data_IF_576801268855
#
_entry.id   IF_576801268855
#
_cell.length_a   1.000
_cell.length_b   1.000
_cell.length_c   1.000
_cell.angle_alpha   90.00
_cell.angle_beta   90.00
_cell.angle_gamma   90.00
#
_symmetry.space_group_name_H-M   'P 1'
#
loop_
_entity.id
_entity.type
_entity.pdbx_description
1 polymer ?
#
# COMPACT_ATOMS: atom_id res chain seq x y z
N UNK A 1 18.79 2.34 17.64
CA UNK A 1 18.24 3.13 16.83
C UNK A 1 17.47 4.65 16.68
N UNK A 2 17.51 5.52 16.01
CA UNK A 2 16.63 6.55 15.52
C UNK A 2 15.87 6.41 14.40
N UNK A 3 14.13 5.84 15.36
CA UNK A 3 13.27 6.52 14.04
C UNK A 3 12.91 7.89 13.30
N UNK A 4 12.93 8.66 14.32
CA UNK A 4 12.31 10.20 13.95
C UNK A 4 13.60 10.95 14.34
N UNK A 5 13.96 11.98 13.27
CA UNK A 5 15.02 13.15 13.26
C UNK A 5 14.57 14.14 14.65
N UNK A 6 15.91 14.61 15.35
CA UNK A 6 15.28 15.29 16.48
C UNK A 6 15.44 16.56 16.05
N UNK A 7 15.30 16.94 14.86
CA UNK A 7 15.43 18.40 14.63
C UNK A 7 13.89 18.72 14.31
N UNK A 8 13.22 19.91 14.46
CA UNK A 8 11.49 19.96 14.99
C UNK A 8 11.02 19.86 13.09
N UNK A 9 11.78 20.32 12.32
CA UNK A 9 11.47 20.97 10.99
C UNK A 9 11.51 19.91 10.35
N UNK A 10 12.92 18.52 10.39
CA UNK A 10 12.79 17.58 9.47
C UNK A 10 11.62 16.84 9.93
N UNK A 11 11.45 16.31 11.16
CA UNK A 11 10.51 15.55 12.41
C UNK A 11 8.96 16.01 11.68
N UNK A 12 9.05 17.04 11.25
CA UNK A 12 7.29 17.16 10.96
C UNK A 12 7.15 17.32 9.52
N UNK A 13 8.56 17.12 8.66
CA UNK A 13 8.09 16.55 7.04
C UNK A 13 8.00 15.15 7.09
N UNK A 14 9.06 14.56 8.11
CA UNK A 14 8.54 12.96 8.44
C UNK A 14 7.29 12.26 8.41
N UNK A 15 6.99 12.99 9.32
CA UNK A 15 5.68 12.68 9.78
C UNK A 15 4.96 12.87 8.76
N UNK A 16 4.75 14.28 8.17
CA UNK A 16 3.83 14.76 7.07
C UNK A 16 3.79 13.50 6.31
N UNK A 17 4.95 13.25 5.56
CA UNK A 17 5.27 12.18 4.43
C UNK A 17 4.30 10.92 5.05
N UNK A 18 5.18 10.24 5.86
CA UNK A 18 4.00 9.45 6.65
C UNK A 18 2.92 9.28 6.48
N UNK A 19 2.27 10.09 7.23
CA UNK A 19 0.55 10.77 6.91
C UNK A 19 0.37 10.77 5.87
N UNK A 20 0.81 11.29 4.47
CA UNK A 20 0.23 11.54 3.43
C UNK A 20 0.40 9.87 2.79
N UNK A 21 1.60 8.89 3.24
CA UNK A 21 1.59 7.86 2.50
C UNK A 21 0.50 6.64 3.00
N UNK A 22 0.05 6.97 4.91
CA UNK A 22 -0.76 6.41 5.24
C UNK A 22 -2.50 6.56 4.86
N UNK A 23 -2.49 7.85 3.88
CA UNK A 23 -4.00 8.56 3.86
C UNK A 23 -4.09 7.89 2.13
N UNK A 24 -3.08 8.19 1.36
CA UNK A 24 -2.69 7.33 0.16
C UNK A 24 -3.07 6.07 -0.08
N UNK A 25 -2.29 5.01 0.87
CA UNK A 25 -2.60 3.72 0.96
C UNK A 25 -4.30 3.09 1.36
N UNK A 26 -4.36 4.32 2.39
CA UNK A 26 -6.03 4.25 3.06
C UNK A 26 -7.09 4.28 1.54
N UNK A 27 -7.12 5.79 0.77
CA UNK A 27 -7.74 5.77 -0.22
C UNK A 27 -7.49 5.09 -1.32
N UNK A 28 -6.55 4.17 -1.58
CA UNK A 28 -6.06 3.35 -2.65
C UNK A 28 -7.13 2.20 -2.18
N UNK A 29 -6.97 1.60 -0.69
CA UNK A 29 -7.78 0.90 -0.72
C UNK A 29 -9.73 0.88 -0.07
N UNK A 30 -9.91 2.33 -0.33
CA UNK A 30 -11.57 2.17 -0.33
C UNK A 30 -11.61 2.90 -1.30
N UNK A 31 -11.01 2.98 -2.35
CA UNK A 31 -11.38 3.05 -4.23
C UNK A 31 -11.26 1.27 -4.71
N UNK A 32 -10.72 0.51 -4.03
CA UNK A 32 -10.35 -0.43 -4.42
C UNK A 32 -11.52 -1.45 -4.40
N UNK A 33 -12.10 -1.22 -3.23
CA UNK A 33 -12.87 -1.87 -2.50
C UNK A 33 -14.96 -1.55 -3.14
N UNK A 34 -14.47 -0.14 -3.25
CA UNK A 34 -15.82 0.68 -3.91
C UNK A 34 -16.00 -0.46 -5.38
N UNK A 35 -14.97 0.08 -5.94
CA UNK A 35 -14.82 -0.93 -7.39
C UNK A 35 -15.29 -2.16 -7.02
N UNK A 36 -14.68 -3.00 -6.63
CA UNK A 36 -15.09 -4.64 -6.09
C UNK A 36 -16.84 -4.11 -5.74
N UNK A 37 -17.19 -3.76 -5.12
CA UNK A 37 -18.56 -3.92 -4.82
C UNK A 37 -19.19 -2.81 -6.27
N UNK A 38 -19.14 -2.30 -6.94
CA UNK A 38 -19.70 -2.05 -8.07
C UNK A 38 -19.51 -3.01 -9.07
N UNK A 39 -18.43 -3.86 -9.34
CA UNK A 39 -18.21 -5.13 -10.19
C UNK A 39 -19.07 -6.54 -9.60
N UNK A 40 -19.09 -6.42 -8.01
CA UNK A 40 -20.85 -7.71 -7.86
C UNK A 40 -22.32 -7.38 -8.10
N UNK A 41 -22.16 -6.02 -8.28
CA UNK A 41 -23.70 -6.07 -8.31
C UNK A 41 -23.96 -6.80 -9.98
N UNK A 42 -22.74 -7.13 -10.70
CA UNK A 42 -22.77 -7.30 -12.30
C UNK A 42 -23.30 -8.78 -12.40
N UNK A 43 -23.23 -9.48 -10.81
CA UNK A 43 -23.30 -11.06 -10.39
C UNK A 43 -25.14 -10.73 -10.01
N UNK A 44 -25.61 -9.41 -9.98
CA UNK A 44 -27.43 -10.03 -9.34
C UNK A 44 -28.03 -10.33 -10.60
N UNK A 45 -27.75 -10.02 -11.83
CA UNK A 45 -28.13 -10.85 -12.92
C UNK A 45 -28.52 -12.44 -13.27
N UNK A 46 -27.05 -12.84 -12.93
CA UNK A 46 -26.67 -14.35 -12.68
C UNK A 46 -27.74 -14.73 -11.56
N UNK A 47 -27.54 -14.35 -10.13
CA UNK A 47 -28.33 -14.82 -9.40
C UNK A 47 -29.93 -14.90 -9.75
N UNK A 48 -30.38 -14.36 -10.60
CA UNK A 48 -31.61 -14.19 -10.95
C UNK A 48 -32.01 -15.48 -11.53
N UNK A 49 -31.37 -15.47 -12.74
CA UNK A 49 -31.09 -16.55 -14.08
C UNK A 49 -31.26 -17.82 -13.07
N UNK A 50 -29.78 -17.78 -12.39
CA UNK A 50 -29.86 -18.98 -11.51
C UNK A 50 -31.09 -19.60 -10.89
N UNK A 51 -31.51 -19.05 -9.87
CA UNK A 51 -32.68 -18.88 -9.10
C UNK A 51 -34.21 -19.61 -10.07
N UNK A 52 -34.13 -18.76 -11.11
CA UNK A 52 -35.37 -18.71 -12.52
C UNK A 52 -34.94 -20.01 -12.95
N UNK A 53 -33.91 -20.46 -13.55
CA UNK A 53 -33.68 -21.58 -13.80
C UNK A 53 -33.77 -22.95 -13.01
N UNK A 54 -33.91 -22.92 -12.08
CA UNK A 54 -33.70 -23.71 -10.65
C UNK A 54 -35.23 -24.32 -10.40
N UNK A 55 -36.33 -22.93 -10.17
CA UNK A 55 -37.64 -23.25 -10.19
C UNK A 55 -38.31 -24.08 -11.15
N UNK A 56 -38.00 -22.96 -12.74
CA UNK A 56 -38.62 -23.64 -14.11
C UNK A 56 -37.69 -24.99 -14.06
N UNK A 57 -36.91 -25.57 -14.17
CA UNK A 57 -36.18 -27.00 -14.00
C UNK A 57 -37.13 -27.86 -12.95
N UNK A 58 -37.22 -27.65 -11.81
CA UNK A 58 -38.34 -28.18 -10.90
C UNK A 58 -39.54 -28.64 -11.48
N UNK A 59 -40.00 -27.08 -11.19
CA UNK A 59 -41.49 -27.35 -11.96
C UNK A 59 -41.83 -27.85 -13.19
N UNK A 60 -41.21 -28.03 -14.14
CA UNK A 60 -40.98 -28.80 -15.38
C UNK A 60 -40.93 -30.15 -14.50
N UNK A 61 -39.77 -30.79 -14.10
CA UNK A 61 -39.40 -32.35 -13.33
C UNK A 61 -40.94 -32.62 -13.04
N UNK A 62 -41.13 -31.74 -12.02
CA UNK A 62 -42.60 -32.34 -11.03
C UNK A 62 -43.72 -32.24 -12.09
N UNK A 63 -43.60 -31.55 -13.05
CA UNK A 63 -44.47 -31.76 -14.26
C UNK A 63 -44.83 -32.74 -15.00
N UNK A 64 -43.79 -33.13 -15.13
CA UNK A 64 -43.17 -34.28 -16.05
C UNK A 64 -43.54 -35.85 -15.40
N UNK A 65 -43.32 -35.74 -14.00
CA UNK A 65 -43.23 -36.90 -13.58
C UNK A 65 -45.00 -37.21 -13.10
N UNK A 66 -45.90 -35.95 -13.16
CA UNK A 66 -46.76 -36.03 -12.92
C UNK A 66 -47.86 -36.56 -14.55
N UNK A 67 -47.02 -36.14 -15.40
CA UNK A 67 -47.68 -36.40 -16.55
C UNK A 67 -47.16 -37.96 -17.27
N UNK A 68 -46.81 -38.61 -16.15
CA UNK A 68 -46.14 -40.21 -16.55
C UNK A 68 -47.18 -40.85 -16.13
N UNK A 69 -47.55 -40.53 -15.51
CA UNK A 69 -48.98 -41.03 -14.62
C UNK A 69 -50.42 -41.40 -15.10
N UNK A 70 -50.52 -40.82 -16.43
CA UNK A 70 -51.50 -40.63 -17.55
C UNK A 70 -51.61 -42.09 -18.27
N UNK A 71 -52.45 -43.00 -18.66
CA UNK A 71 -52.76 -44.01 -18.81
C UNK A 71 -52.25 -44.25 -20.47
N UNK A 72 -52.16 -44.44 -21.48
CA UNK A 72 -51.71 -44.58 -22.92
C UNK A 72 -50.11 -43.81 -23.18
N UNK A 73 -50.42 -42.58 -22.53
CA UNK A 73 -49.76 -41.64 -23.40
C UNK A 73 -48.37 -40.74 -21.93
N UNK A 74 -48.68 -41.81 -21.23
CA UNK A 74 -47.19 -41.03 -20.02
C UNK A 74 -46.28 -41.18 -20.18
N UNK A 75 -45.76 -41.93 -21.00
CA UNK A 75 -44.36 -42.21 -21.59
C UNK A 75 -43.82 -40.92 -22.34
N UNK A 76 -45.14 -40.79 -23.03
CA UNK A 76 -45.08 -39.79 -24.49
C UNK A 76 -44.61 -38.20 -23.95
N UNK A 77 -45.50 -38.15 -23.04
CA UNK A 77 -45.43 -36.59 -22.22
C UNK A 77 -44.08 -36.66 -21.59
N UNK A 78 -43.50 -37.29 -20.51
CA UNK A 78 -42.78 -37.39 -19.71
C UNK A 78 -41.53 -36.94 -20.25
N UNK A 79 -40.93 -37.51 -21.65
CA UNK A 79 -39.32 -36.87 -21.78
C UNK A 79 -39.65 -35.46 -22.55
N UNK A 80 -40.52 -35.08 -23.40
CA UNK A 80 -40.34 -33.31 -23.20
C UNK A 80 -40.38 -32.58 -21.76
N UNK A 81 -40.77 -33.05 -21.07
CA UNK A 81 -41.20 -31.99 -19.58
C UNK A 81 -39.39 -32.29 -19.22
N UNK A 82 -39.14 -33.95 -19.13
CA UNK A 82 -37.72 -33.96 -18.71
C UNK A 82 -36.97 -32.84 -19.38
N UNK A 83 -36.80 -33.05 -20.79
CA UNK A 83 -35.71 -32.50 -21.50
C UNK A 83 -35.57 -30.76 -21.42
N UNK A 84 -36.89 -30.28 -20.94
CA UNK A 84 -37.17 -28.75 -20.62
C UNK A 84 -36.78 -28.26 -19.68
N UNK A 85 -36.62 -29.76 -18.88
CA UNK A 85 -36.40 -29.08 -17.09
C UNK A 85 -34.81 -29.60 -17.08
N UNK A 86 -33.84 -30.53 -17.84
CA UNK A 86 -32.60 -30.41 -17.93
C UNK A 86 -32.13 -29.08 -18.93
N UNK A 87 -32.83 -28.53 -19.80
CA UNK A 87 -32.93 -26.77 -19.99
C UNK A 87 -32.36 -26.22 -18.99
N UNK A 88 -33.44 -25.97 -18.08
CA UNK A 88 -33.97 -24.70 -17.36
C UNK A 88 -32.69 -25.43 -16.17
N UNK A 89 -31.92 -26.58 -15.54
CA UNK A 89 -31.03 -26.71 -15.31
C UNK A 89 -29.59 -26.43 -15.77
N UNK A 90 -29.63 -26.22 -16.98
CA UNK A 90 -28.99 -25.57 -17.90
C UNK A 90 -28.34 -23.73 -17.99
N UNK A 91 -29.87 -23.37 -17.56
CA UNK A 91 -29.59 -22.26 -17.35
C UNK A 91 -29.37 -21.61 -15.90
N UNK A 92 -29.54 -22.38 -15.43
CA UNK A 92 -29.44 -22.28 -13.72
C UNK A 92 -27.53 -22.31 -14.05
N UNK A 93 -27.26 -23.48 -14.29
CA UNK A 93 -25.85 -23.83 -14.19
C UNK A 93 -25.24 -22.68 -14.71
N UNK A 94 -25.74 -21.60 -16.16
CA UNK A 94 -24.96 -20.35 -16.87
C UNK A 94 -25.13 -19.26 -15.86
N UNK A 95 -26.14 -19.29 -15.40
CA UNK A 95 -26.23 -18.25 -14.40
C UNK A 95 -25.50 -18.12 -13.18
N UNK A 96 -24.82 -19.42 -12.51
CA UNK A 96 -23.88 -19.39 -11.80
C UNK A 96 -22.56 -19.65 -11.92
N UNK A 97 -21.90 -19.84 -13.35
CA UNK A 97 -20.78 -19.80 -14.06
C UNK A 97 -20.98 -17.91 -14.28
N UNK A 98 -21.77 -17.50 -14.30
CA UNK A 98 -21.14 -15.63 -14.95
C UNK A 98 -21.43 -15.16 -13.63
N UNK A 99 -21.63 -16.08 -12.40
CA UNK A 99 -21.34 -15.29 -10.94
C UNK A 99 -19.87 -15.53 -10.24
N UNK A 100 -19.54 -16.31 -11.06
CA UNK A 100 -18.14 -16.78 -10.55
C UNK A 100 -17.31 -16.29 -11.15
N UNK A 101 -17.23 -16.02 -12.73
CA UNK A 101 -16.33 -15.31 -13.13
C UNK A 101 -16.14 -13.47 -12.95
N UNK A 102 -17.95 -13.20 -12.69
CA UNK A 102 -17.58 -11.55 -12.37
C UNK A 102 -17.02 -11.73 -10.70
N UNK A 103 -17.07 -13.02 -10.11
CA UNK A 103 -16.73 -12.82 -8.28
C UNK A 103 -14.88 -13.15 -8.75
N UNK A 104 -14.78 -13.65 -9.69
CA UNK A 104 -12.82 -13.61 -10.21
C UNK A 104 -12.58 -12.62 -10.15
N UNK A 105 -13.40 -11.79 -11.26
CA UNK A 105 -12.70 -10.34 -12.39
C UNK A 105 -12.72 -9.36 -11.18
N UNK A 106 -13.99 -9.53 -10.05
CA UNK A 106 -14.02 -8.39 -8.84
C UNK A 106 -12.82 -8.63 -8.27
N UNK A 107 -12.20 -9.86 -7.85
CA UNK A 107 -11.14 -9.81 -7.14
C UNK A 107 -9.96 -9.90 -7.87
N UNK A 108 -9.48 -10.32 -8.81
CA UNK A 108 -8.23 -9.75 -9.42
C UNK A 108 -8.30 -8.57 -9.76
N UNK A 109 -9.50 -7.56 -10.21
CA UNK A 109 -9.05 -5.97 -10.23
C UNK A 109 -9.31 -5.49 -9.05
N UNK A 110 -9.56 -6.01 -7.74
CA UNK A 110 -9.78 -5.35 -6.53
C UNK A 110 -7.65 -5.61 -6.32
N UNK A 111 -6.95 -6.66 -6.26
CA UNK A 111 -6.07 -7.01 -6.10
C UNK A 111 -5.32 -6.07 -6.61
N UNK A 112 -5.12 -5.98 -7.97
CA UNK A 112 -4.39 -5.12 -8.98
C UNK A 112 -4.52 -3.50 -8.73
N UNK A 113 -5.79 -3.21 -8.01
CA UNK A 113 -5.90 -1.82 -7.87
C UNK A 113 -5.41 -1.55 -6.93
N UNK A 114 -4.90 -2.39 -5.65
CA UNK A 114 -4.61 -2.61 -4.15
C UNK A 114 -3.01 -2.33 -4.52
N UNK A 115 -2.36 -3.67 -5.16
CA UNK A 115 -1.51 -3.88 -4.81
C UNK A 115 -0.06 -3.20 -5.78
N UNK A 116 -0.48 -2.31 -7.03
CA UNK A 116 0.27 -1.90 -7.79
C UNK A 116 0.23 -0.39 -7.26
N UNK A 117 -0.77 0.53 -6.73
CA UNK A 117 -0.21 1.56 -5.89
C UNK A 117 0.22 1.40 -4.93
N UNK A 118 -0.16 1.14 -3.71
CA UNK A 118 0.99 0.48 -2.45
C UNK A 118 1.99 0.38 -2.70
N UNK A 119 2.67 -0.69 -3.96
CA UNK A 119 3.62 -1.08 -4.39
C UNK A 119 4.75 0.28 -4.80
N UNK A 120 4.07 0.96 -5.59
CA UNK A 120 4.60 2.44 -5.74
C UNK A 120 4.78 3.21 -5.17
N UNK A 121 3.72 3.44 -3.51
CA UNK A 121 3.96 4.13 -2.81
C UNK A 121 5.17 4.00 -1.88
N UNK A 122 4.88 2.61 -2.24
CA UNK A 122 6.35 1.85 -1.06
C UNK A 122 7.84 2.21 -1.58
N UNK A 123 7.80 1.90 -2.94
CA UNK A 123 9.13 1.79 -3.79
C UNK A 123 9.67 3.22 -3.62
N UNK A 124 8.85 4.20 -3.75
CA UNK A 124 9.02 6.08 -3.66
C UNK A 124 9.34 5.77 -2.08
N UNK A 125 8.81 5.98 -1.36
CA UNK A 125 8.71 6.37 -0.18
C UNK A 125 9.92 5.76 1.10
N UNK A 126 9.86 4.23 0.67
CA UNK A 126 10.70 2.94 1.54
C UNK A 126 12.26 3.49 1.31
N UNK A 127 12.90 3.53 -0.08
CA UNK A 127 14.22 3.71 0.35
C UNK A 127 14.58 5.39 0.46
N UNK A 128 14.04 6.04 0.08
CA UNK A 128 14.13 7.51 1.14
C UNK A 128 14.05 7.50 2.60
N UNK A 129 13.41 6.98 3.68
CA UNK A 129 13.17 6.52 4.87
C UNK A 129 14.70 5.61 5.29
N UNK A 130 14.71 4.33 4.33
CA UNK A 130 16.08 3.94 5.04
C UNK A 130 17.38 4.38 4.76
N UNK A 131 17.10 5.22 3.56
CA UNK A 131 18.59 5.73 3.61
C UNK A 131 18.67 7.20 4.41
N UNK A 132 17.65 7.44 5.15
CA UNK A 132 17.88 8.41 6.37
C UNK A 132 18.09 7.93 7.26
N UNK A 133 18.05 6.71 7.69
CA UNK A 133 17.85 5.97 8.99
C UNK A 133 19.12 5.57 8.73
N UNK A 134 19.76 4.67 7.63
CA UNK A 134 21.42 4.19 7.47
C UNK A 134 21.85 5.69 7.89
N UNK A 135 22.05 6.55 6.95
CA UNK A 135 23.14 8.04 7.14
C UNK A 135 22.90 8.45 8.27
N UNK A 136 21.88 8.66 9.29
CA UNK A 136 21.48 9.42 10.91
C UNK A 136 22.29 8.08 11.78
N UNK A 137 22.33 6.78 11.60
CA UNK A 137 23.09 5.65 12.55
C UNK A 137 25.04 5.66 12.23
N UNK A 138 25.21 5.68 10.71
CA UNK A 138 26.66 6.46 10.43
C UNK A 138 27.01 7.01 11.13
N UNK A 139 26.32 8.64 10.97
CA UNK A 139 26.49 10.09 11.81
C UNK A 139 26.94 9.85 13.25
N UNK A 140 25.96 9.37 14.12
CA UNK A 140 26.30 8.64 15.10
C UNK A 140 27.18 7.99 15.86
N UNK A 141 27.51 6.53 14.87
CA UNK A 141 28.63 5.85 14.97
C UNK A 141 29.66 6.98 14.99
N UNK A 142 30.14 7.52 14.02
CA UNK A 142 31.00 8.91 13.66
C UNK A 142 31.06 9.45 14.75
N UNK A 143 30.63 9.93 15.86
CA UNK A 143 30.61 10.62 16.09
C UNK A 143 31.13 9.62 18.22
N UNK A 144 30.62 8.82 17.99
CA UNK A 144 31.38 7.72 19.03
C UNK A 144 32.70 7.11 18.85
N UNK A 145 33.16 7.48 17.59
CA UNK A 145 34.79 7.24 17.27
C UNK A 145 35.98 7.89 17.80
N UNK A 146 36.95 7.55 18.05
CA UNK A 146 37.81 8.42 18.40
C UNK A 146 37.93 9.26 17.66
N UNK A 147 38.47 10.97 17.58
CA UNK A 147 38.27 12.05 17.02
C UNK A 147 37.15 12.14 15.99
N UNK A 148 35.87 11.61 16.09
CA UNK A 148 34.48 11.72 15.62
C UNK A 148 33.97 13.60 15.46
N UNK A 149 34.35 13.85 16.30
CA UNK A 149 33.74 15.01 17.01
C UNK A 149 34.60 15.91 15.89
N UNK A 150 36.08 15.78 15.51
CA UNK A 150 36.95 16.05 14.78
C UNK A 150 36.76 16.56 13.08
N UNK A 151 36.23 15.14 13.11
CA UNK A 151 35.71 14.88 11.62
C UNK A 151 33.97 15.29 10.85
N UNK A 152 33.65 15.23 12.02
CA UNK A 152 32.18 16.30 11.31
C UNK A 152 32.77 17.99 12.24
N UNK A 153 33.37 18.51 12.57
CA UNK A 153 33.74 19.47 11.95
C UNK A 153 34.25 20.15 10.66
N UNK A 154 35.40 18.94 10.58
CA UNK A 154 36.02 18.69 8.99
C UNK A 154 34.43 19.25 7.91
N UNK A 155 33.62 18.27 8.28
CA UNK A 155 32.49 17.80 7.49
C UNK A 155 31.74 19.27 7.22
N UNK A 156 31.56 20.24 8.93
CA UNK A 156 30.80 21.62 8.71
C UNK A 156 31.14 22.34 7.76
N UNK A 157 33.07 22.54 7.69
CA UNK A 157 33.96 23.03 7.24
C UNK A 157 33.47 23.48 5.62
N UNK A 158 33.43 21.85 5.44
CA UNK A 158 33.65 21.60 3.67
C UNK A 158 32.03 21.35 3.12
N UNK A 159 31.23 22.02 4.09
CA UNK A 159 29.59 21.48 3.97
C UNK A 159 29.09 23.08 3.59
N UNK A 160 27.76 23.34 2.89
CA UNK A 160 27.11 24.40 2.94
C UNK A 160 27.74 26.04 3.38
N UNK A 161 27.90 27.01 3.21
CA UNK A 161 28.55 28.24 3.94
C UNK A 161 27.83 28.92 4.44
N UNK A 162 25.98 28.83 4.44
CA UNK A 162 24.87 29.49 4.67
C UNK A 162 24.68 28.73 6.54
N UNK A 163 25.65 27.31 6.76
CA UNK A 163 25.57 27.02 7.79
C UNK A 163 26.61 27.17 8.74
N UNK A 164 27.69 27.87 8.27
CA UNK A 164 28.85 28.60 8.93
C UNK A 164 28.56 29.75 9.43
N UNK A 165 27.27 30.76 9.06
CA UNK A 165 27.56 32.14 9.65
C UNK A 165 26.80 31.88 11.17
N UNK A 166 25.89 30.81 11.41
CA UNK A 166 25.11 30.69 12.66
C UNK A 166 26.77 30.68 13.68
N UNK A 167 27.45 30.58 13.69
CA UNK A 167 28.57 30.32 14.48
C UNK A 167 29.37 31.61 14.72
N UNK A 168 29.44 32.09 15.94
CA UNK A 168 30.96 33.40 16.54
C UNK A 168 32.40 33.20 15.37
N UNK A 169 32.37 33.70 14.21
CA UNK A 169 33.75 33.98 13.33
C UNK A 169 34.81 34.29 14.73
N UNK A 170 35.72 33.28 15.08
CA UNK A 170 36.86 33.63 15.76
C UNK A 170 37.92 34.98 15.13
N UNK A 171 38.61 35.71 15.90
CA UNK A 171 39.62 36.50 14.99
C UNK A 171 40.37 35.97 14.29
N UNK A 172 40.72 34.59 14.07
CA UNK A 172 41.51 33.97 13.27
C UNK A 172 41.08 33.52 12.36
N UNK A 173 39.22 33.45 12.68
CA UNK A 173 38.71 32.74 11.61
C UNK A 173 38.42 31.13 11.73
N UNK A 174 37.44 30.64 11.33
CA UNK A 174 36.84 29.40 12.03
C UNK A 174 38.02 28.12 11.30
N UNK A 175 38.23 28.17 10.24
CA UNK A 175 39.74 27.47 9.74
C UNK A 175 40.87 27.31 10.33
N UNK A 176 40.94 28.10 11.16
CA UNK A 176 42.31 28.69 11.96
C UNK A 176 42.44 28.23 13.26
N UNK A 177 41.09 28.39 13.91
CA UNK A 177 40.93 27.81 14.92
C UNK A 177 40.47 26.11 14.97
N UNK A 178 39.97 25.35 14.08
CA UNK A 178 39.78 24.01 14.06
C UNK A 178 41.31 23.85 13.46
N UNK A 179 42.55 24.12 13.30
CA UNK A 179 43.89 23.71 13.08
C UNK A 179 44.57 23.57 14.05
N UNK A 180 44.08 24.51 15.17
CA UNK A 180 44.87 24.34 16.28
C UNK A 180 44.12 24.07 17.51
N UNK A 181 43.49 22.80 17.22
CA UNK A 181 42.44 21.76 17.83
C UNK A 181 41.53 22.54 19.06
N UNK A 182 41.29 24.08 19.05
CA UNK A 182 39.97 24.47 19.97
C UNK A 182 39.01 23.39 20.07
N UNK A 183 38.99 23.28 21.30
CA UNK A 183 37.73 22.27 21.46
C UNK A 183 36.49 22.78 21.08
N UNK A 184 36.23 23.79 21.77
CA UNK A 184 35.06 24.97 21.59
C UNK A 184 34.26 25.31 20.23
N UNK A 185 35.29 25.69 19.58
CA UNK A 185 35.40 25.47 17.81
C UNK A 185 35.08 24.13 17.23
N UNK A 186 35.19 23.55 17.40
CA UNK A 186 35.72 21.42 16.74
C UNK A 186 33.87 21.34 18.04
N UNK A 187 33.48 21.57 19.03
CA UNK A 187 32.46 21.19 19.65
C UNK A 187 30.97 21.83 18.65
N UNK A 188 31.30 23.51 18.26
CA UNK A 188 30.06 24.16 17.85
C UNK A 188 30.49 23.71 16.47
N UNK A 189 31.40 23.45 15.32
CA UNK A 189 31.31 22.67 14.40
C UNK A 189 30.72 21.06 14.25
N UNK A 190 31.05 20.77 15.08
CA UNK A 190 30.29 19.08 14.95
C UNK A 190 28.94 19.43 14.93
N UNK A 191 28.31 20.38 16.02
CA UNK A 191 27.03 20.36 15.99
C UNK A 191 26.00 20.62 14.92
N UNK A 192 27.17 21.49 14.03
CA UNK A 192 26.32 22.16 12.83
C UNK A 192 26.07 20.70 11.77
N UNK A 193 27.20 20.11 12.04
CA UNK A 193 27.29 18.96 11.29
C UNK A 193 25.99 17.74 11.75
N UNK A 194 25.90 17.70 13.36
CA UNK A 194 25.07 16.93 13.65
C UNK A 194 23.44 17.55 13.31
N UNK A 195 23.19 18.59 13.88
CA UNK A 195 21.41 19.24 12.92
C UNK A 195 21.53 19.06 11.75
N UNK A 196 22.78 19.33 11.00
CA UNK A 196 22.66 18.87 9.15
C UNK A 196 22.46 17.41 9.14
N UNK A 197 22.32 16.75 9.85
CA UNK A 197 22.34 15.54 10.01
C UNK A 197 20.56 15.01 10.82
N UNK A 198 19.95 15.51 11.23
CA UNK A 198 18.72 16.19 11.87
C UNK A 198 18.85 15.24 13.42
N UNK A 199 20.30 15.30 14.31
CA UNK A 199 20.94 14.67 14.99
C UNK A 199 20.61 16.18 16.30
N UNK A 200 20.49 15.83 17.38
CA UNK A 200 20.69 16.82 18.50
C UNK A 200 22.26 16.54 19.29
N UNK A 201 23.16 17.29 19.19
CA UNK A 201 24.88 16.75 20.06
C UNK A 201 23.79 16.19 21.47
#
# INVERSE_FOLDING_TARGET
MLLYAQTPARRNRQILADLVAVLLIAATVTFALTVHGAIMRLAEPGRKVESSGESLAGALAEAGDTAADVPLVGGLLRKPFRSAADAGTGLADAGQSLQDVVSQVATLATVALIVLPVAFILLLWLPLRVRWIRRSATIRDLLDAPGGADLLALRALTGPPRALSTVPTPAGGLADAWRRGDPQVIADLSEIALRRAGLKP
#
